data_IF_842289818671
#
_entry.id   IF_842289818671
#
_cell.length_a   1.000
_cell.length_b   1.000
_cell.length_c   1.000
_cell.angle_alpha   90.00
_cell.angle_beta   90.00
_cell.angle_gamma   90.00
#
_symmetry.space_group_name_H-M   'P 1'
#
loop_
_entity.id
_entity.type
_entity.pdbx_description
1 polymer ?
#
# COMPACT_ATOMS: atom_id res chain seq x y z
N UNK A 1 25.53 3.15 -33.11
CA UNK A 1 24.98 3.39 -31.76
C UNK A 1 26.20 2.49 -31.10
N UNK A 2 26.96 2.62 -29.96
CA UNK A 2 27.76 2.03 -29.32
C UNK A 2 27.08 1.10 -28.22
N UNK A 3 26.83 -0.44 -27.64
CA UNK A 3 25.74 -0.89 -26.57
C UNK A 3 25.97 -0.02 -25.57
N UNK A 4 27.15 0.86 -25.14
CA UNK A 4 26.30 1.53 -24.04
C UNK A 4 25.23 2.61 -24.37
N UNK A 5 25.26 3.40 -25.53
CA UNK A 5 24.22 3.76 -26.00
C UNK A 5 22.80 3.46 -26.33
N UNK A 6 22.32 2.19 -26.71
CA UNK A 6 21.22 1.80 -26.83
C UNK A 6 20.78 1.41 -25.40
N UNK A 7 21.63 0.95 -24.59
CA UNK A 7 21.05 0.98 -23.19
C UNK A 7 20.77 1.78 -22.00
N UNK A 8 21.72 3.16 -22.70
CA UNK A 8 20.95 4.39 -22.24
C UNK A 8 20.35 4.53 -22.40
N UNK A 9 19.99 4.81 -24.19
CA UNK A 9 18.67 5.17 -24.31
C UNK A 9 17.09 4.31 -24.08
N UNK A 10 17.64 2.69 -23.86
CA UNK A 10 16.76 1.68 -23.90
C UNK A 10 16.25 2.50 -22.06
N UNK A 11 16.90 2.30 -21.19
CA UNK A 11 16.70 2.78 -19.63
C UNK A 11 16.05 4.33 -19.90
N UNK A 12 16.46 5.53 -20.91
CA UNK A 12 15.77 6.80 -21.16
C UNK A 12 14.37 6.82 -21.56
N UNK A 13 14.04 5.46 -22.22
CA UNK A 13 12.69 5.34 -22.24
C UNK A 13 11.73 5.06 -21.15
N UNK A 14 12.28 3.72 -20.44
CA UNK A 14 11.78 3.21 -19.44
C UNK A 14 11.79 4.66 -18.50
N UNK A 15 12.46 5.08 -18.31
CA UNK A 15 12.72 6.46 -17.34
C UNK A 15 11.70 7.38 -17.99
N UNK A 16 11.64 7.76 -19.01
CA UNK A 16 10.44 8.76 -19.73
C UNK A 16 9.39 7.95 -19.66
N UNK A 17 9.11 7.01 -19.48
CA UNK A 17 7.53 5.62 -19.80
C UNK A 17 7.13 6.02 -18.20
N UNK A 18 7.88 5.80 -16.76
CA UNK A 18 7.90 6.33 -15.56
C UNK A 18 7.35 7.93 -15.18
N UNK A 19 8.32 8.62 -15.52
CA UNK A 19 7.51 10.02 -15.77
C UNK A 19 6.73 10.42 -16.11
N UNK A 20 6.33 9.99 -17.27
CA UNK A 20 4.82 10.40 -18.39
C UNK A 20 3.61 9.82 -17.14
N UNK A 21 3.84 8.61 -16.36
CA UNK A 21 2.89 7.74 -15.73
C UNK A 21 2.88 8.54 -14.51
N UNK A 22 3.68 9.39 -14.08
CA UNK A 22 3.15 10.15 -12.88
C UNK A 22 2.64 11.77 -13.37
N UNK A 23 2.94 11.68 -14.61
CA UNK A 23 2.46 13.53 -15.00
C UNK A 23 1.32 13.60 -15.17
N UNK A 24 0.77 11.96 -15.90
CA UNK A 24 -1.04 11.88 -16.52
C UNK A 24 -2.02 11.64 -15.23
N UNK A 25 -1.05 11.56 -13.72
CA UNK A 25 -2.26 11.42 -12.59
C UNK A 25 -2.65 12.96 -12.58
N UNK A 26 -2.69 13.76 -13.80
CA UNK A 26 -3.18 15.12 -13.23
C UNK A 26 -2.18 16.15 -11.79
N UNK A 27 -2.10 16.99 -12.80
CA UNK A 27 -1.69 18.32 -11.94
C UNK A 27 -3.26 19.26 -12.54
N UNK A 28 -3.91 19.31 -11.95
CA UNK A 28 -5.23 20.29 -12.40
C UNK A 28 -4.94 21.39 -11.78
N UNK A 29 -5.22 22.19 -12.44
CA UNK A 29 -5.18 23.84 -12.30
C UNK A 29 -5.72 24.27 -10.93
N UNK A 30 -5.00 25.31 -10.04
CA UNK A 30 -5.74 25.29 -8.47
C UNK A 30 -6.78 26.10 -8.75
N UNK A 31 -8.20 25.35 -8.42
CA UNK A 31 -8.99 26.39 -8.05
C UNK A 31 -8.56 27.23 -6.98
N UNK A 32 -9.74 28.22 -6.88
CA UNK A 32 -9.63 29.03 -5.37
C UNK A 32 -10.41 28.75 -4.55
N UNK A 33 -10.55 28.67 -3.16
CA UNK A 33 -11.12 27.97 -2.34
C UNK A 33 -12.52 28.43 -2.27
N UNK A 34 -13.70 27.72 -2.40
CA UNK A 34 -14.60 27.74 -2.63
C UNK A 34 -15.41 26.85 -1.57
N UNK A 35 -16.29 26.64 -0.73
CA UNK A 35 -16.99 25.81 -0.23
C UNK A 35 -17.31 25.04 -0.69
N UNK A 36 -17.29 23.75 -0.17
CA UNK A 36 -18.08 21.95 -0.75
C UNK A 36 -19.43 22.44 -0.74
N UNK A 37 -19.43 22.46 -2.11
CA UNK A 37 -21.35 22.99 -3.03
C UNK A 37 -21.91 22.31 -2.42
N UNK A 38 -22.92 22.54 -1.83
CA UNK A 38 -24.22 21.93 -1.59
C UNK A 38 -24.80 20.28 -2.49
N UNK A 39 -24.39 20.49 -3.67
CA UNK A 39 -24.88 19.18 -4.42
C UNK A 39 -23.87 18.44 -4.22
N UNK A 40 -22.73 18.29 -3.51
CA UNK A 40 -21.79 17.58 -3.34
C UNK A 40 -21.95 16.61 -1.75
N UNK A 41 -22.89 17.04 -1.33
CA UNK A 41 -23.11 17.14 0.41
C UNK A 41 -24.14 16.00 0.42
N UNK A 42 -23.81 14.69 1.01
CA UNK A 42 -25.26 13.49 1.25
C UNK A 42 -25.89 13.63 2.84
N UNK A 43 -26.97 14.08 2.72
CA UNK A 43 -27.60 13.44 3.81
C UNK A 43 -27.60 11.95 4.76
N UNK A 44 -27.16 11.97 5.77
CA UNK A 44 -27.04 10.75 6.31
C UNK A 44 -27.49 11.20 7.50
N UNK A 45 -27.65 11.42 8.78
CA UNK A 45 -28.29 11.55 9.88
C UNK A 45 -28.57 13.26 10.43
N UNK A 46 -29.34 13.38 11.78
CA UNK A 46 -29.06 14.81 12.23
C UNK A 46 -28.57 16.08 11.87
N UNK A 47 -28.49 16.48 12.39
CA UNK A 47 -28.28 18.27 11.52
C UNK A 47 -27.34 18.38 10.20
N UNK A 48 -25.97 17.47 10.34
CA UNK A 48 -25.00 17.59 9.11
C UNK A 48 -24.76 16.91 8.42
N UNK A 49 -24.72 17.37 6.99
CA UNK A 49 -25.01 16.86 5.89
C UNK A 49 -23.29 16.30 5.87
N UNK A 50 -22.84 15.38 5.04
CA UNK A 50 -21.58 14.44 4.61
C UNK A 50 -21.04 15.15 3.14
N UNK A 51 -19.40 15.52 3.09
CA UNK A 51 -18.85 15.15 2.19
C UNK A 51 -18.56 13.96 1.90
N UNK A 52 -18.61 12.92 1.23
CA UNK A 52 -18.29 11.31 1.32
C UNK A 52 -16.88 11.46 0.62
N UNK A 53 -16.32 12.36 1.10
CA UNK A 53 -14.63 11.76 0.66
C UNK A 53 -13.54 12.23 2.03
N UNK A 54 -12.43 11.38 1.92
CA UNK A 54 -11.45 12.30 2.89
C UNK A 54 -10.73 13.08 1.85
N UNK A 55 -9.62 14.25 2.60
CA UNK A 55 -8.82 15.00 1.90
C UNK A 55 -7.58 14.96 2.77
N UNK A 56 -6.14 15.33 2.11
CA UNK A 56 -4.75 15.26 2.74
C UNK A 56 -4.55 16.62 3.32
N UNK A 57 -5.56 17.86 2.80
CA UNK A 57 -5.87 19.40 3.39
C UNK A 57 -6.91 19.39 3.63
N UNK A 58 -7.44 20.81 4.82
CA UNK A 58 -8.82 21.07 4.97
C UNK A 58 -9.01 22.00 3.56
N UNK A 59 -8.89 21.35 2.51
CA UNK A 59 -9.61 21.28 0.86
C UNK A 59 -10.03 20.85 0.38
N UNK A 60 -10.55 20.97 -0.52
CA UNK A 60 -11.43 19.68 -2.22
C UNK A 60 -10.65 19.40 -2.65
N UNK A 61 -9.31 20.21 -2.81
CA UNK A 61 -8.47 19.72 -3.94
C UNK A 61 -7.55 18.46 -3.62
N UNK A 62 -7.20 18.53 -2.11
CA UNK A 62 -6.30 17.26 -1.93
C UNK A 62 -7.47 16.26 -1.65
N UNK A 63 -8.75 15.99 -1.97
CA UNK A 63 -9.37 14.97 -2.36
C UNK A 63 -8.91 13.46 -2.50
N UNK A 64 -8.47 12.32 -1.93
CA UNK A 64 -8.47 11.57 -1.19
C UNK A 64 -9.44 10.20 -1.74
N UNK A 65 -9.45 9.59 -0.92
CA UNK A 65 -10.64 7.86 -0.80
C UNK A 65 -11.70 8.36 -0.35
N UNK A 66 -12.77 8.22 -0.75
CA UNK A 66 -14.03 8.10 -0.40
C UNK A 66 -14.80 7.19 1.18
N UNK A 67 -15.50 7.97 1.50
CA UNK A 67 -16.12 7.48 2.77
C UNK A 67 -17.20 6.21 1.75
N UNK A 68 -16.79 5.22 2.93
CA UNK A 68 -17.88 4.02 2.16
C UNK A 68 -18.51 3.51 3.30
N UNK A 69 -18.60 3.30 4.78
CA UNK A 69 -19.19 3.02 5.78
C UNK A 69 -20.06 4.16 6.83
N UNK A 70 -20.96 4.19 6.92
CA UNK A 70 -21.65 4.90 8.22
C UNK A 70 -22.06 4.20 9.57
N UNK A 71 -21.81 4.69 10.35
CA UNK A 71 -22.74 4.18 11.60
C UNK A 71 -23.43 5.06 11.90
N UNK A 72 -24.97 4.94 12.46
CA UNK A 72 -25.84 5.76 13.48
C UNK A 72 -25.65 5.82 14.38
N UNK A 73 -25.02 6.52 15.24
CA UNK A 73 -24.23 6.52 16.64
C UNK A 73 -22.54 7.17 16.20
N UNK A 74 -22.30 7.97 18.02
CA UNK A 74 -21.62 8.47 18.29
C UNK A 74 -19.85 6.81 18.34
N UNK A 75 -18.95 8.07 18.28
CA UNK A 75 -17.88 7.30 17.99
C UNK A 75 -17.12 6.23 19.32
N UNK A 76 -18.05 6.73 20.34
CA UNK A 76 -17.45 5.53 21.59
C UNK A 76 -18.39 4.14 21.49
N UNK A 77 -19.31 4.71 21.13
CA UNK A 77 -20.84 3.48 20.64
C UNK A 77 -20.01 2.47 19.51
N UNK A 78 -19.95 2.89 17.83
CA UNK A 78 -19.35 2.62 17.02
C UNK A 78 -17.76 2.20 17.31
N UNK A 79 -16.91 2.77 18.34
CA UNK A 79 -15.27 1.79 18.20
C UNK A 79 -15.98 0.62 19.30
N UNK A 80 -16.91 0.83 20.26
CA UNK A 80 -16.85 -0.32 21.26
C UNK A 80 -17.68 -1.55 20.26
N UNK A 81 -18.67 -1.16 19.33
CA UNK A 81 -19.10 -1.76 18.41
C UNK A 81 -18.30 -2.96 17.32
N UNK A 82 -16.92 -2.05 16.95
CA UNK A 82 -15.80 -2.89 16.60
C UNK A 82 -15.09 -3.69 16.94
N UNK A 83 -14.27 -2.86 18.06
CA UNK A 83 -13.44 -3.55 19.15
C UNK A 83 -14.27 -4.66 19.65
N UNK A 84 -15.49 -5.44 20.04
CA UNK A 84 -16.20 -5.82 20.66
C UNK A 84 -16.40 -7.20 19.81
N UNK A 85 -16.05 -7.53 18.94
CA UNK A 85 -15.88 -8.72 18.26
C UNK A 85 -14.86 -9.04 18.52
N UNK A 86 -15.26 -10.99 19.03
CA UNK A 86 -13.74 -11.77 19.37
C UNK A 86 -13.57 -12.79 18.13
N UNK A 87 -14.26 -12.16 16.65
CA UNK A 87 -13.68 -12.76 15.53
C UNK A 87 -12.62 -12.24 14.77
N UNK A 88 -12.30 -11.02 15.43
CA UNK A 88 -11.59 -9.83 14.43
C UNK A 88 -10.73 -9.67 15.86
N UNK A 89 -9.22 -9.12 15.11
CA UNK A 89 -8.41 -8.81 15.79
C UNK A 89 -8.11 -6.85 15.93
N UNK A 90 -9.38 -5.96 16.08
CA UNK A 90 -9.52 -4.34 15.78
C UNK A 90 -8.81 -3.94 16.53
N UNK A 91 -7.71 -3.60 16.62
CA UNK A 91 -6.79 -2.56 17.65
C UNK A 91 -6.32 -1.25 17.17
N UNK A 92 -6.17 -0.21 18.08
CA UNK A 92 -6.11 1.11 18.27
C UNK A 92 -4.77 1.29 17.15
N UNK A 93 -4.92 2.32 16.52
CA UNK A 93 -3.85 2.23 16.05
C UNK A 93 -2.66 3.06 16.39
N UNK A 94 -1.43 3.15 16.20
CA UNK A 94 -0.08 3.85 17.66
C UNK A 94 -0.44 5.20 16.71
N UNK A 95 0.07 6.05 17.96
CA UNK A 95 0.29 7.70 17.72
C UNK A 95 1.36 8.11 16.64
N UNK A 96 2.85 6.59 16.75
CA UNK A 96 3.43 6.75 15.73
C UNK A 96 3.24 6.78 14.31
N UNK A 97 2.27 5.54 13.95
CA UNK A 97 1.29 5.53 12.86
C UNK A 97 0.18 6.34 12.44
N UNK A 98 -0.69 6.71 13.50
CA UNK A 98 -1.46 7.34 13.24
C UNK A 98 -0.73 9.11 12.51
N UNK A 99 0.16 9.66 13.78
CA UNK A 99 0.82 10.64 13.46
C UNK A 99 2.29 11.36 13.13
N UNK A 100 2.23 10.62 11.42
CA UNK A 100 3.25 10.84 11.05
C UNK A 100 2.88 13.00 10.40
N UNK A 101 2.13 13.11 10.84
CA UNK A 101 2.11 15.14 11.52
C UNK A 101 1.27 14.98 12.60
N UNK A 102 2.13 15.71 13.59
CA UNK A 102 1.53 16.72 14.82
C UNK A 102 2.84 17.56 15.47
N UNK A 103 3.39 18.50 15.31
CA UNK A 103 2.91 19.59 15.65
C UNK A 103 4.14 20.55 16.47
N UNK A 104 4.26 21.88 16.09
CA UNK A 104 5.25 22.52 16.50
C UNK A 104 5.34 22.04 18.41
N UNK A 105 6.96 21.95 18.92
CA UNK A 105 7.39 22.40 19.76
C UNK A 105 8.53 21.15 20.26
N UNK A 106 9.71 20.96 19.97
CA UNK A 106 10.82 20.81 20.91
C UNK A 106 12.28 20.76 20.24
N UNK A 107 13.49 21.65 19.89
CA UNK A 107 14.19 21.26 19.66
C UNK A 107 15.52 20.42 20.83
N UNK A 108 15.71 19.19 20.19
CA UNK A 108 16.99 18.21 20.78
C UNK A 108 16.80 17.09 20.26
N UNK A 109 16.71 16.12 18.74
CA UNK A 109 16.84 15.40 18.16
C UNK A 109 17.54 15.66 16.65
N UNK A 110 19.09 16.07 16.68
CA UNK A 110 19.25 16.34 15.33
C UNK A 110 20.55 15.27 14.98
N UNK A 111 20.25 15.17 13.37
CA UNK A 111 21.60 14.16 12.62
C UNK A 111 20.78 13.04 11.88
N UNK A 112 19.73 12.44 12.32
CA UNK A 112 19.41 11.00 11.74
C UNK A 112 17.79 11.19 11.24
N UNK A 113 17.05 11.90 12.08
CA UNK A 113 15.66 12.20 11.60
C UNK A 113 14.78 13.10 10.32
N UNK A 114 16.23 14.02 10.42
CA UNK A 114 15.65 15.26 9.25
C UNK A 114 14.50 14.76 7.69
N UNK A 115 15.28 13.67 7.01
CA UNK A 115 14.57 13.93 5.57
C UNK A 115 13.34 13.15 5.26
N UNK A 116 12.68 12.29 6.74
CA UNK A 116 11.83 11.37 6.68
C UNK A 116 10.22 12.26 7.13
N UNK A 117 10.63 13.52 7.88
CA UNK A 117 9.62 14.19 7.80
C UNK A 117 8.35 14.92 6.80
N UNK A 118 9.07 14.76 5.74
CA UNK A 118 8.06 14.87 4.31
C UNK A 118 7.28 14.55 3.99
N UNK A 119 7.59 12.62 4.05
CA UNK A 119 6.54 12.22 3.69
C UNK A 119 5.08 12.66 4.30
N UNK A 120 4.03 13.69 3.62
CA UNK A 120 3.33 14.42 4.07
C UNK A 120 1.73 13.54 4.11
N UNK A 121 1.62 13.48 5.25
CA UNK A 121 0.38 13.27 6.06
C UNK A 121 -0.24 11.89 5.98
N UNK A 122 -0.12 11.15 7.12
CA UNK A 122 -1.13 9.93 7.28
C UNK A 122 -2.67 10.56 8.03
N UNK A 123 -2.31 12.22 8.53
CA UNK A 123 -4.08 12.70 8.59
C UNK A 123 -4.82 13.25 7.48
N UNK A 124 -5.97 13.17 7.51
CA UNK A 124 -7.26 12.82 6.77
C UNK A 124 -8.04 13.45 7.06
N UNK A 125 -8.73 14.80 6.28
CA UNK A 125 -9.48 15.45 7.16
C UNK A 125 -11.21 15.02 6.30
N UNK A 126 -12.24 14.87 7.04
CA UNK A 126 -13.69 14.92 6.23
C UNK A 126 -14.03 16.60 6.45
N UNK A 127 -15.19 16.29 5.93
CA UNK A 127 -16.19 18.04 6.12
C UNK A 127 -17.33 17.57 6.21
N UNK A 128 -18.33 18.33 6.85
CA UNK A 128 -19.31 17.99 7.16
C UNK A 128 -19.86 19.80 7.19
N UNK A 129 -21.46 19.88 6.68
CA UNK A 129 -21.97 21.64 6.66
C UNK A 129 -23.41 20.87 7.28
N UNK A 130 -23.34 21.98 8.85
CA UNK A 130 -25.03 22.02 9.70
C UNK A 130 -25.37 23.19 9.96
N UNK A 131 -26.36 23.52 10.74
CA UNK A 131 -26.59 24.87 10.79
C UNK A 131 -26.04 25.62 10.70
N UNK A 132 -24.43 26.12 11.65
CA UNK A 132 -23.69 27.01 11.60
C UNK A 132 -22.92 26.72 10.29
N UNK A 133 -22.78 26.16 9.82
CA UNK A 133 -21.99 26.44 8.54
C UNK A 133 -21.23 25.24 8.52
N UNK A 134 -20.12 25.52 7.59
CA UNK A 134 -19.01 24.29 7.30
C UNK A 134 -17.99 23.94 8.04
N UNK A 135 -17.65 22.50 8.65
CA UNK A 135 -16.49 22.51 9.39
C UNK A 135 -15.55 21.45 8.47
N UNK A 136 -14.23 21.28 8.48
CA UNK A 136 -13.08 20.25 8.56
C UNK A 136 -12.99 19.21 9.76
N UNK A 137 -13.12 17.96 10.03
CA UNK A 137 -13.05 16.95 10.78
C UNK A 137 -11.63 15.93 10.54
N UNK A 138 -10.88 16.32 11.99
CA UNK A 138 -9.78 15.13 11.72
C UNK A 138 -10.42 14.06 12.34
N UNK A 139 -9.82 12.87 12.27
CA UNK A 139 -10.00 11.77 12.80
C UNK A 139 -10.41 11.81 14.15
N UNK A 140 -11.51 11.36 14.81
CA UNK A 140 -11.47 11.17 16.18
C UNK A 140 -11.51 9.54 16.62
N UNK A 141 -11.05 8.74 15.79
CA UNK A 141 -10.33 7.56 15.95
C UNK A 141 -9.83 6.49 14.48
N UNK A 142 -8.87 5.90 15.04
CA UNK A 142 -8.44 5.05 13.60
C UNK A 142 -7.99 3.43 14.44
N UNK A 143 -8.84 1.88 14.02
CA UNK A 143 -8.55 1.25 14.01
C UNK A 143 -7.86 0.30 12.55
N UNK A 144 -7.46 -0.61 13.09
CA UNK A 144 -6.68 -1.62 12.19
C UNK A 144 -6.94 -2.88 12.59
N UNK A 145 -6.70 -4.01 11.12
CA UNK A 145 -6.76 -5.66 11.72
C UNK A 145 -5.85 -6.09 10.66
N UNK A 146 -4.88 -6.50 11.50
CA UNK A 146 -3.86 -7.27 10.61
C UNK A 146 -2.13 -6.61 10.64
N UNK A 147 -1.24 -6.39 9.79
CA UNK A 147 0.45 -6.47 10.19
C UNK A 147 0.74 -5.06 9.50
N UNK A 148 1.47 -4.53 9.96
CA UNK A 148 2.27 -3.03 9.37
C UNK A 148 2.72 -3.36 8.54
N UNK A 149 3.77 -4.20 8.64
CA UNK A 149 4.91 -4.88 7.33
C UNK A 149 3.68 -5.70 6.29
N UNK A 150 2.43 -6.17 6.49
CA UNK A 150 2.07 -7.48 5.68
C UNK A 150 0.72 -6.54 5.09
N UNK A 151 -0.25 -7.18 5.49
CA UNK A 151 -1.53 -6.21 4.97
C UNK A 151 -2.63 -6.42 6.33
N UNK A 152 -3.37 -5.30 6.23
CA UNK A 152 -3.83 -5.20 6.94
C UNK A 152 -5.02 -4.12 6.70
N UNK A 153 -6.53 -4.12 7.12
CA UNK A 153 -7.61 -3.94 7.10
C UNK A 153 -7.37 -2.07 8.20
N UNK A 154 -7.83 -0.85 7.52
CA UNK A 154 -7.40 -0.04 8.30
C UNK A 154 -9.05 0.88 8.62
N UNK A 155 -9.35 1.43 9.38
CA UNK A 155 -10.56 2.29 9.50
C UNK A 155 -10.52 4.04 9.93
N UNK A 156 -10.52 4.63 9.60
CA UNK A 156 -10.77 6.22 9.78
C UNK A 156 -11.96 6.71 10.28
N UNK A 157 -12.23 7.01 11.30
CA UNK A 157 -14.05 7.66 11.46
C UNK A 157 -14.28 9.11 11.63
N UNK A 158 -15.02 9.19 11.39
CA UNK A 158 -14.93 10.77 11.78
C UNK A 158 -16.69 11.05 12.34
N UNK A 159 -16.60 11.66 13.28
CA UNK A 159 -17.60 11.64 14.23
C UNK A 159 -18.56 12.97 13.96
N UNK A 160 -20.01 13.11 13.17
CA UNK A 160 -21.07 14.10 12.82
C UNK A 160 -20.80 15.00 14.52
N UNK A 161 -20.69 16.93 14.03
CA UNK A 161 -20.54 17.74 15.53
C UNK A 161 -21.67 17.61 16.61
N UNK A 162 -22.56 16.80 16.15
CA UNK A 162 -23.91 16.24 16.91
C UNK A 162 -24.34 14.90 17.27
N UNK A 163 -23.08 14.13 17.00
CA UNK A 163 -22.89 12.78 17.49
C UNK A 163 -23.75 12.12 17.11
N UNK A 164 -24.83 12.23 15.87
CA UNK A 164 -25.57 11.58 14.94
C UNK A 164 -24.78 10.31 14.55
N UNK A 165 -24.30 10.60 13.42
CA UNK A 165 -23.19 9.56 12.95
C UNK A 165 -22.14 9.64 12.86
N UNK A 166 -21.47 8.39 12.95
CA UNK A 166 -19.94 8.24 12.71
C UNK A 166 -19.22 7.67 11.31
N UNK A 167 -19.10 8.51 10.55
CA UNK A 167 -18.79 8.11 9.02
C UNK A 167 -17.15 7.30 9.02
N UNK A 168 -17.20 6.13 8.19
CA UNK A 168 -15.97 5.41 8.28
C UNK A 168 -15.52 5.58 6.86
N UNK A 169 -14.18 5.53 6.87
CA UNK A 169 -13.27 5.07 5.83
C UNK A 169 -12.68 4.10 5.82
N UNK A 170 -12.75 2.88 5.32
CA UNK A 170 -12.54 1.44 5.51
C UNK A 170 -11.64 1.58 4.23
N UNK A 171 -9.76 0.91 4.51
CA UNK A 171 -9.15 0.08 3.16
C UNK A 171 -8.76 -0.58 3.54
N UNK A 172 -8.03 -1.87 2.63
CA UNK A 172 -7.25 -1.99 2.66
C UNK A 172 -5.42 -1.82 2.59
N UNK A 173 -4.95 -2.13 3.10
CA UNK A 173 -3.75 -1.70 2.57
C UNK A 173 -2.69 -2.69 3.11
N UNK A 174 -1.32 -2.79 2.18
CA UNK A 174 -0.03 -3.27 2.52
C UNK A 174 1.14 -2.93 2.33
N UNK A 175 2.15 -2.82 3.18
CA UNK A 175 3.45 -2.33 3.37
C UNK A 175 3.94 -2.58 2.14
N UNK A 176 4.44 -1.40 0.89
CA UNK A 176 5.46 -2.03 -0.29
C UNK A 176 6.49 -1.50 -0.17
N UNK A 177 7.23 -2.55 -0.10
CA UNK A 177 8.70 -2.61 0.28
C UNK A 177 9.83 -1.72 -0.59
N UNK A 178 9.75 -1.23 -1.98
CA UNK A 178 10.09 -0.80 -3.13
C UNK A 178 9.64 0.55 -2.97
N UNK A 179 8.48 1.32 -2.31
CA UNK A 179 8.61 2.59 -2.40
C UNK A 179 8.48 3.05 -0.34
N UNK A 180 8.39 1.90 0.25
CA UNK A 180 8.52 2.59 1.68
C UNK A 180 7.25 2.89 2.35
N UNK A 181 6.26 2.34 1.78
CA UNK A 181 4.97 3.22 2.13
C UNK A 181 3.88 1.86 1.72
N UNK A 182 2.67 2.34 2.78
CA UNK A 182 1.45 1.29 2.40
C UNK A 182 0.83 1.85 1.50
N UNK A 183 0.48 1.16 0.40
CA UNK A 183 -0.37 1.36 -0.72
C UNK A 183 -1.96 0.54 -0.82
N UNK A 184 -2.93 1.49 -0.68
CA UNK A 184 -3.72 1.24 -0.72
C UNK A 184 -4.31 0.57 -2.02
N UNK A 185 -4.68 -0.92 -2.29
CA UNK A 185 -5.45 -2.16 -3.60
C UNK A 185 -6.80 -1.90 -3.45
N UNK A 186 -7.52 -1.72 -2.24
CA UNK A 186 -8.96 -1.98 -2.49
C UNK A 186 -9.59 -0.73 -1.38
N UNK A 187 -10.54 -0.54 -1.40
CA UNK A 187 -11.93 0.56 -0.25
C UNK A 187 -12.97 -0.64 -0.31
N UNK A 188 -13.54 -1.42 -1.23
CA UNK A 188 -14.84 -2.05 -1.09
C UNK A 188 -14.48 -3.70 -0.51
N UNK A 189 -13.61 -4.66 -0.25
CA UNK A 189 -13.41 -5.38 0.42
C UNK A 189 -13.63 -5.34 1.78
N UNK A 190 -12.60 -4.10 2.40
CA UNK A 190 -12.70 -4.27 4.06
C UNK A 190 -13.84 -3.42 4.27
N UNK A 191 -14.76 -2.77 3.35
CA UNK A 191 -16.27 -2.47 3.89
C UNK A 191 -17.21 -3.86 3.98
N UNK A 192 -17.15 -4.58 3.14
CA UNK A 192 -18.06 -5.54 2.85
C UNK A 192 -17.42 -6.48 3.52
N UNK A 193 -16.41 -6.34 4.58
CA UNK A 193 -15.57 -7.64 5.35
C UNK A 193 -16.37 -6.90 6.70
N UNK A 194 -16.69 -5.59 7.09
CA UNK A 194 -17.07 -5.15 8.05
C UNK A 194 -18.48 -5.43 8.10
N UNK A 195 -18.95 -5.37 7.06
CA UNK A 195 -20.53 -5.52 6.90
C UNK A 195 -20.74 -6.72 7.56
N UNK A 196 -20.01 -7.96 6.76
CA UNK A 196 -20.43 -9.22 6.72
C UNK A 196 -20.08 -9.39 8.62
N UNK A 197 -18.56 -8.59 9.46
CA UNK A 197 -18.65 -8.97 10.36
C UNK A 197 -20.05 -8.34 11.16
N UNK A 198 -20.58 -7.31 11.24
CA UNK A 198 -21.83 -6.86 11.57
C UNK A 198 -23.18 -7.72 11.94
N UNK A 199 -23.19 -8.43 9.87
CA UNK A 199 -24.03 -9.60 9.59
C UNK A 199 -24.11 -11.07 10.70
N UNK A 200 -22.75 -11.26 10.66
CA UNK A 200 -22.88 -12.49 11.21
C UNK A 200 -22.57 -12.29 12.32
N UNK A 201 -22.55 -11.12 13.47
CA UNK A 201 -22.20 -11.04 14.97
C UNK A 201 -23.54 -10.54 14.86
N UNK A 202 -24.51 -10.48 14.56
CA UNK A 202 -25.88 -9.89 14.93
C UNK A 202 -25.92 -8.61 15.39
N UNK A 203 -24.79 -7.80 15.29
CA UNK A 203 -24.69 -6.53 16.18
C UNK A 203 -25.47 -5.13 15.68
N UNK A 204 -25.66 -5.42 14.26
CA UNK A 204 -26.44 -4.31 13.94
C UNK A 204 -28.18 -4.79 13.73
N UNK A 205 -28.79 -4.17 13.80
CA UNK A 205 -29.77 -3.71 13.34
C UNK A 205 -30.33 -4.25 12.23
N UNK A 206 -29.24 -3.41 11.66
CA UNK A 206 -29.88 -3.02 9.86
C UNK A 206 -28.53 -2.99 9.20
N UNK A 207 -28.25 -3.81 8.05
CA UNK A 207 -27.08 -3.59 7.10
C UNK A 207 -27.44 -3.22 6.46
N UNK A 208 -27.65 -2.00 5.18
CA UNK A 208 -28.02 -1.53 3.99
C UNK A 208 -27.28 -1.08 3.33
N UNK A 209 -27.28 -0.64 2.17
CA UNK A 209 -26.38 -0.43 0.85
C UNK A 209 -27.42 0.54 0.47
N UNK A 210 -26.67 1.99 0.30
CA UNK A 210 -27.64 3.00 -0.09
C UNK A 210 -26.77 3.62 -1.39
N UNK A 211 -27.26 3.34 -2.86
CA UNK A 211 -26.52 4.09 -4.09
C UNK A 211 -26.42 5.69 -3.27
N UNK A 212 -25.59 6.48 -3.56
CA UNK A 212 -25.47 8.05 -3.09
C UNK A 212 -24.42 8.76 -3.90
N UNK A 213 -24.50 8.04 -5.18
CA UNK A 213 -23.99 8.62 -6.39
C UNK A 213 -22.35 9.48 -6.11
N UNK A 214 -21.58 8.79 -5.52
CA UNK A 214 -20.64 8.91 -5.20
C UNK A 214 -19.40 8.40 -6.32
N UNK A 215 -18.75 9.83 -6.54
CA UNK A 215 -18.35 9.44 -7.89
C UNK A 215 -16.74 9.86 -7.48
N UNK A 216 -15.64 9.18 -7.86
CA UNK A 216 -14.06 8.85 -7.49
C UNK A 216 -14.08 8.15 -6.44
N UNK A 217 -12.44 8.52 -6.10
CA UNK A 217 -12.30 8.55 -4.65
C UNK A 217 -12.21 6.62 -4.73
N UNK A 218 -12.29 6.29 -5.82
CA UNK A 218 -12.59 4.45 -5.78
C UNK A 218 -13.75 3.98 -5.62
N UNK A 219 -14.49 4.74 -5.01
CA UNK A 219 -15.92 4.22 -4.78
C UNK A 219 -16.55 3.71 -5.87
N UNK A 220 -17.45 2.62 -5.72
CA UNK A 220 -18.49 2.37 -6.89
C UNK A 220 -20.03 3.03 -6.78
N UNK A 221 -19.98 4.15 -5.94
CA UNK A 221 -21.30 5.03 -5.71
C UNK A 221 -22.07 5.16 -4.86
N UNK A 222 -21.89 3.06 -3.92
CA UNK A 222 -22.27 2.83 -3.28
C UNK A 222 -21.94 3.07 -1.69
N UNK A 223 -22.85 3.32 -0.64
CA UNK A 223 -22.60 3.18 0.92
C UNK A 223 -23.33 2.32 1.57
N UNK A 224 -22.09 2.32 2.59
CA UNK A 224 -23.09 0.86 3.36
C UNK A 224 -23.42 1.46 4.78
N UNK A 225 -24.88 1.38 5.33
CA UNK A 225 -25.10 2.11 6.32
C UNK A 225 -25.69 1.12 7.59
N UNK A 226 -24.71 1.15 8.71
CA UNK A 226 -25.21 0.08 9.59
C UNK A 226 -25.99 1.10 10.95
N UNK A 227 -26.82 0.34 11.34
CA UNK A 227 -27.46 1.09 12.12
C UNK A 227 -27.83 -0.11 13.69
N UNK A 228 -27.09 0.17 14.80
CA UNK A 228 -26.62 -0.77 16.10
C UNK A 228 -27.42 -1.21 16.96
N UNK A 229 -27.61 -2.54 17.54
CA UNK A 229 -28.75 -3.16 18.16
C UNK A 229 -28.43 -4.09 19.30
N UNK A 230 -29.00 -4.01 20.47
CA UNK A 230 -28.23 -4.64 21.63
C UNK A 230 -28.40 -6.84 21.33
N UNK A 231 -27.58 -7.12 21.57
CA UNK A 231 -27.06 -8.77 21.80
C UNK A 231 -27.71 -9.50 21.36
N UNK A 232 -27.05 -10.48 20.27
CA UNK A 232 -26.32 -11.81 21.05
C UNK A 232 -25.68 -12.61 19.76
N UNK A 233 -24.53 -13.37 20.09
CA UNK A 233 -23.53 -13.63 19.28
C UNK A 233 -23.94 -15.33 18.91
N UNK A 234 -23.20 -16.01 18.03
CA UNK A 234 -22.74 -17.35 17.37
C UNK A 234 -21.97 -17.46 16.52
N UNK A 235 -20.90 -18.42 15.97
CA UNK A 235 -19.73 -18.47 15.52
C UNK A 235 -19.65 -19.60 14.16
N UNK A 236 -18.91 -19.47 13.97
CA UNK A 236 -18.31 -20.61 12.54
C UNK A 236 -17.05 -20.72 11.58
N UNK A 237 -16.31 -21.12 11.62
CA UNK A 237 -15.14 -21.46 10.65
C UNK A 237 -15.26 -21.96 9.57
N UNK A 238 -14.73 -21.90 7.73
CA UNK A 238 -13.70 -22.56 7.57
C UNK A 238 -13.46 -22.33 6.15
N UNK A 239 -12.44 -22.26 5.80
CA UNK A 239 -11.28 -22.84 4.91
C UNK A 239 -11.02 -22.19 3.43
N UNK A 240 -9.99 -21.90 2.89
CA UNK A 240 -9.94 -22.05 1.20
C UNK A 240 -8.46 -23.30 1.44
N UNK A 241 -7.85 -24.09 1.25
CA UNK A 241 -7.21 -24.97 1.03
C UNK A 241 -7.54 -24.80 -1.17
N UNK A 242 -6.85 -23.86 -2.07
CA UNK A 242 -7.26 -23.93 -3.52
C UNK A 242 -6.07 -23.25 -4.34
N UNK A 243 -5.16 -24.18 -3.99
CA UNK A 243 -4.02 -23.77 -5.54
C UNK A 243 -2.63 -24.74 -5.06
N UNK A 244 -3.24 -25.91 -5.02
CA UNK A 244 -1.94 -26.83 -5.43
C UNK A 244 -1.35 -27.77 -6.52
N UNK A 245 -2.05 -27.26 -7.71
CA UNK A 245 -1.73 -27.88 -8.86
C UNK A 245 -1.52 -27.16 -9.61
N UNK A 246 -1.07 -26.12 -9.98
CA UNK A 246 -1.02 -25.37 -11.12
C UNK A 246 1.07 -25.27 -10.78
N UNK A 247 1.43 -25.79 -9.97
CA UNK A 247 2.90 -25.91 -9.81
C UNK A 247 3.91 -27.08 -10.11
N UNK A 248 3.11 -27.72 -10.61
CA UNK A 248 4.20 -29.41 -10.59
C UNK A 248 4.57 -29.22 -12.40
N UNK A 249 3.61 -28.65 -13.41
CA UNK A 249 3.52 -28.86 -14.78
C UNK A 249 4.57 -28.22 -15.48
N UNK A 250 5.05 -26.85 -14.02
CA UNK A 250 6.09 -25.59 -14.20
C UNK A 250 7.26 -26.29 -14.42
N UNK A 251 7.71 -27.36 -13.55
CA UNK A 251 9.00 -27.85 -12.80
C UNK A 251 9.58 -29.11 -13.61
N UNK A 252 8.88 -29.30 -14.45
CA UNK A 252 9.20 -30.51 -15.30
C UNK A 252 9.78 -30.09 -16.46
N UNK A 253 9.42 -28.97 -17.23
CA UNK A 253 10.34 -28.07 -18.22
C UNK A 253 11.94 -27.31 -17.50
N UNK A 254 11.85 -26.66 -16.46
CA UNK A 254 12.92 -26.21 -15.97
C UNK A 254 14.22 -27.09 -15.67
N UNK A 255 14.06 -28.52 -15.26
CA UNK A 255 14.68 -29.60 -14.74
C UNK A 255 16.18 -29.95 -15.92
N UNK A 256 15.42 -29.43 -17.09
CA UNK A 256 16.50 -30.26 -18.12
C UNK A 256 17.35 -29.48 -18.74
N UNK A 257 16.80 -28.07 -18.14
CA UNK A 257 18.02 -26.66 -18.65
C UNK A 257 18.45 -26.05 -17.72
N UNK A 258 18.22 -26.29 -16.36
CA UNK A 258 19.10 -26.17 -15.41
C UNK A 258 20.62 -26.47 -14.75
N UNK A 259 20.45 -27.58 -15.55
CA UNK A 259 22.39 -28.47 -15.68
C UNK A 259 23.08 -27.36 -16.10
N UNK A 260 22.44 -26.84 -17.61
CA UNK A 260 23.52 -25.94 -18.25
C UNK A 260 23.38 -24.59 -18.19
N UNK A 261 22.43 -24.11 -16.79
CA UNK A 261 22.68 -22.36 -16.33
C UNK A 261 22.95 -22.60 -14.95
N UNK A 262 23.01 -23.82 -14.61
CA UNK A 262 22.95 -23.88 -12.95
C UNK A 262 23.43 -22.39 -12.18
N UNK A 263 24.05 -21.89 -12.76
CA UNK A 263 24.95 -20.52 -11.83
C UNK A 263 23.45 -19.26 -11.99
N UNK A 264 23.21 -19.54 -13.10
CA UNK A 264 21.97 -18.31 -13.76
C UNK A 264 20.64 -18.61 -12.40
N UNK A 265 20.11 -19.85 -12.57
CA UNK A 265 18.84 -20.79 -12.25
C UNK A 265 19.15 -20.65 -10.35
N UNK A 266 20.25 -20.36 -10.06
CA UNK A 266 20.84 -20.47 -8.45
C UNK A 266 20.75 -19.01 -8.27
N UNK A 267 21.28 -18.27 -8.78
CA UNK A 267 21.12 -16.34 -9.07
C UNK A 267 19.59 -16.14 -8.77
N UNK A 268 18.35 -16.47 -9.93
CA UNK A 268 17.33 -16.01 -10.09
C UNK A 268 16.65 -16.84 -8.51
N UNK A 269 16.58 -18.12 -7.70
CA UNK A 269 16.32 -18.55 -7.27
C UNK A 269 16.88 -17.53 -5.98
N UNK A 270 17.25 -17.27 -5.55
CA UNK A 270 18.28 -16.31 -4.57
C UNK A 270 17.61 -14.90 -4.28
N UNK A 271 17.25 -14.23 -5.92
CA UNK A 271 17.05 -13.34 -5.43
C UNK A 271 15.16 -13.39 -5.35
N UNK A 272 14.87 -14.55 -5.45
CA UNK A 272 12.97 -14.24 -5.34
C UNK A 272 12.92 -15.03 -3.87
N UNK A 273 14.26 -15.57 -3.30
CA UNK A 273 14.10 -16.03 -1.84
C UNK A 273 14.78 -14.82 -1.04
N UNK A 274 15.43 -13.68 -1.56
CA UNK A 274 15.74 -12.64 -0.90
C UNK A 274 14.31 -11.59 -0.52
N UNK A 275 13.65 -11.14 -1.41
CA UNK A 275 12.79 -10.89 -1.67
C UNK A 275 11.86 -11.23 -0.53
N UNK A 276 11.00 -12.70 -1.13
CA UNK A 276 10.53 -13.32 -0.01
C UNK A 276 10.39 -13.29 1.20
N UNK A 277 11.96 -13.51 1.17
CA UNK A 277 12.27 -13.75 2.88
C UNK A 277 12.50 -12.46 3.52
N UNK A 278 12.72 -11.43 2.98
CA UNK A 278 12.01 -10.02 3.43
C UNK A 278 11.15 -9.71 4.17
N UNK A 279 9.86 -9.67 3.32
CA UNK A 279 8.64 -9.61 3.53
C UNK A 279 8.07 -10.71 4.89
N UNK A 280 8.78 -12.26 4.88
CA UNK A 280 8.47 -12.75 6.02
C UNK A 280 8.80 -12.54 7.16
N UNK A 281 10.25 -12.20 7.20
CA UNK A 281 11.38 -12.05 8.16
C UNK A 281 10.72 -10.76 8.64
N UNK A 282 9.75 -9.46 8.12
CA UNK A 282 9.50 -8.26 8.56
C UNK A 282 8.21 -8.22 9.26
N UNK A 283 7.30 -9.21 8.40
CA UNK A 283 6.24 -9.62 9.69
C UNK A 283 6.43 -10.70 10.49
N UNK A 284 7.49 -11.22 10.70
CA UNK A 284 7.61 -12.31 11.92
C UNK A 284 8.11 -11.23 12.49
N UNK A 285 9.56 -10.59 13.00
CA UNK A 285 9.73 -9.70 13.27
C UNK A 285 8.93 -8.73 14.30
N UNK A 286 8.02 -7.65 13.66
CA UNK A 286 6.65 -7.58 14.06
C UNK A 286 6.00 -7.97 15.00
N UNK A 287 5.31 -8.80 13.97
CA UNK A 287 4.92 -9.85 15.63
C UNK A 287 5.76 -10.28 17.02
N UNK A 288 7.24 -11.22 16.75
CA UNK A 288 8.03 -11.72 17.47
C UNK A 288 8.62 -10.00 18.94
N UNK A 289 8.01 -9.18 18.37
CA UNK A 289 8.59 -7.80 19.07
C UNK A 289 7.52 -6.43 18.68
N UNK A 290 6.47 -6.75 19.42
CA UNK A 290 5.39 -5.44 18.77
C UNK A 290 5.35 -4.33 19.66
N UNK A 291 6.22 -3.92 20.96
CA UNK A 291 6.85 -2.76 21.67
C UNK A 291 8.44 -2.06 20.39
N UNK A 292 8.16 -3.21 19.40
CA UNK A 292 9.65 -2.23 18.41
C UNK A 292 9.04 -1.76 17.43
N UNK A 293 8.91 -0.42 17.23
CA UNK A 293 8.15 0.79 15.82
C UNK A 293 9.10 -0.45 14.46
N UNK A 294 7.87 -0.60 13.82
CA UNK A 294 7.86 -1.53 12.66
C UNK A 294 8.56 -0.51 11.85
N UNK A 295 8.61 0.96 11.89
CA UNK A 295 9.88 1.00 10.74
C UNK A 295 11.26 1.09 11.35
N UNK A 296 11.85 0.77 12.18
CA UNK A 296 12.96 0.40 12.77
C UNK A 296 13.38 -1.01 12.16
N UNK A 297 12.43 -2.01 12.41
CA UNK A 297 12.16 -3.07 11.50
C UNK A 297 12.49 -2.95 10.05
N UNK A 298 12.06 -2.38 9.19
CA UNK A 298 11.51 -2.11 7.72
C UNK A 298 12.82 -1.62 7.71
N UNK A 299 13.51 -0.93 8.12
CA UNK A 299 14.58 0.03 7.67
C UNK A 299 16.05 -0.56 7.58
N UNK A 300 16.44 -2.01 8.40
CA UNK A 300 17.51 -2.83 8.01
C UNK A 300 16.84 -3.84 7.02
N UNK A 301 16.21 -4.27 6.91
CA UNK A 301 15.59 -4.87 6.02
C UNK A 301 15.64 -4.65 4.51
N UNK A 302 15.19 -3.21 4.37
CA UNK A 302 15.01 -1.92 3.32
C UNK A 302 16.58 -2.02 2.31
N UNK A 303 17.37 -1.94 3.66
CA UNK A 303 18.50 -2.51 2.78
C UNK A 303 19.16 -3.25 2.27
N UNK A 304 18.56 -4.76 2.80
CA UNK A 304 18.69 -6.06 2.07
C UNK A 304 18.32 -5.87 1.11
N UNK A 305 17.28 -5.50 0.59
CA UNK A 305 16.73 -5.10 -0.87
C UNK A 305 17.45 -3.97 -1.68
N UNK A 306 17.73 -3.25 -1.18
CA UNK A 306 18.25 -1.91 -1.93
C UNK A 306 19.86 -2.27 -2.29
N UNK A 307 20.76 -2.52 -1.39
CA UNK A 307 21.89 -2.69 -1.50
C UNK A 307 22.24 -4.62 -1.85
N UNK A 308 21.49 -5.51 -1.22
CA UNK A 308 21.73 -6.90 -1.11
C UNK A 308 21.33 -7.20 -2.62
N UNK A 309 20.70 -6.95 -3.15
CA UNK A 309 19.72 -7.90 -4.43
C UNK A 309 21.16 -7.36 -5.26
N UNK A 310 21.16 -6.09 -5.75
CA UNK A 310 22.73 -5.43 -6.50
C UNK A 310 23.94 -6.07 -6.26
N UNK A 311 24.27 -6.47 -5.20
CA UNK A 311 25.32 -7.15 -4.80
C UNK A 311 25.42 -8.46 -5.09
N UNK A 312 24.00 -9.54 -4.82
CA UNK A 312 24.38 -10.52 -5.06
C UNK A 312 24.24 -10.64 -6.73
N UNK A 313 23.54 -9.87 -7.48
CA UNK A 313 23.81 -9.94 -9.04
C UNK A 313 25.36 -9.67 -9.21
N UNK A 314 26.04 -8.83 -8.76
CA UNK A 314 27.23 -7.74 -9.24
C UNK A 314 28.20 -9.43 -8.78
N UNK A 315 28.24 -10.36 -7.68
CA UNK A 315 28.84 -11.22 -7.41
C UNK A 315 28.53 -12.37 -8.09
N UNK A 316 27.50 -12.97 -8.56
CA UNK A 316 26.74 -14.01 -9.02
C UNK A 316 26.92 -14.06 -10.67
N UNK A 317 26.35 -12.89 -11.43
CA UNK A 317 26.39 -12.56 -13.03
C UNK A 317 27.90 -13.12 -13.59
N UNK A 318 29.26 -12.72 -13.14
CA UNK A 318 29.97 -13.35 -13.80
C UNK A 318 30.03 -14.54 -14.01
N UNK A 319 29.46 -15.27 -13.58
CA UNK A 319 29.54 -17.09 -13.80
C UNK A 319 28.46 -17.16 -14.82
N UNK A 320 28.13 -16.89 -15.55
CA UNK A 320 27.13 -17.29 -16.05
C UNK A 320 26.87 -16.62 -17.25
N UNK A 321 26.54 -16.83 -18.98
CA UNK A 321 26.24 -15.79 -19.75
C UNK A 321 25.80 -14.72 -19.75
N UNK A 322 25.57 -13.60 -20.42
CA UNK A 322 25.05 -12.37 -20.10
C UNK A 322 23.70 -12.70 -20.03
N UNK A 323 23.42 -13.23 -21.42
CA UNK A 323 21.91 -13.55 -21.83
C UNK A 323 20.98 -14.17 -20.68
N UNK A 324 22.10 -15.31 -19.94
CA UNK A 324 21.19 -16.13 -19.02
C UNK A 324 21.73 -15.58 -17.61
N UNK A 325 22.05 -14.49 -17.58
CA UNK A 325 22.23 -13.50 -16.19
C UNK A 325 21.23 -13.07 -15.90
N UNK A 326 20.63 -11.98 -17.00
CA UNK A 326 19.44 -11.09 -17.40
C UNK A 326 18.23 -11.85 -17.25
N UNK A 327 18.22 -13.41 -18.04
CA UNK A 327 17.01 -13.82 -17.76
C UNK A 327 17.01 -14.54 -15.95
N UNK A 328 17.99 -14.84 -15.57
CA UNK A 328 17.94 -15.26 -14.20
C UNK A 328 17.25 -13.86 -13.24
N UNK A 329 17.66 -12.71 -13.66
CA UNK A 329 16.87 -11.69 -12.39
C UNK A 329 15.63 -11.53 -13.23
N UNK A 330 15.36 -11.72 -14.42
CA UNK A 330 13.87 -10.72 -14.85
C UNK A 330 13.03 -12.43 -13.94
N UNK A 331 12.98 -13.65 -14.51
CA UNK A 331 12.65 -14.49 -13.88
C UNK A 331 12.35 -14.68 -12.20
N UNK A 332 13.17 -14.88 -12.26
CA UNK A 332 13.54 -15.08 -10.32
C UNK A 332 13.23 -14.02 -9.49
N UNK A 333 13.78 -12.53 -9.59
CA UNK A 333 13.11 -11.52 -9.17
C UNK A 333 11.46 -11.25 -9.55
N UNK A 334 11.34 -11.06 -10.85
CA UNK A 334 9.87 -11.04 -11.48
C UNK A 334 9.19 -12.11 -10.61
N UNK A 335 9.11 -13.21 -10.33
CA UNK A 335 8.65 -14.37 -9.81
C UNK A 335 8.58 -14.22 -8.28
N UNK A 336 9.79 -13.57 -7.65
CA UNK A 336 8.86 -13.10 -6.65
C UNK A 336 8.31 -12.22 -5.91
N UNK A 337 8.27 -11.22 -7.07
CA UNK A 337 6.92 -10.29 -6.71
C UNK A 337 5.57 -11.16 -7.00
N UNK A 338 5.30 -11.89 -7.81
CA UNK A 338 4.51 -12.30 -7.94
C UNK A 338 3.87 -12.75 -7.17
N UNK A 339 5.12 -13.69 -6.29
CA UNK A 339 4.85 -14.62 -5.36
C UNK A 339 4.53 -13.66 -3.47
N UNK A 340 5.21 -12.69 -4.11
CA UNK A 340 4.98 -11.62 -3.00
C UNK A 340 3.15 -11.08 -3.04
N UNK A 341 2.92 -10.30 -4.08
CA UNK A 341 1.93 -9.62 -4.36
C UNK A 341 0.88 -10.85 -4.08
N UNK A 342 0.60 -12.41 -4.65
CA UNK A 342 -0.21 -13.51 -4.34
C UNK A 342 0.18 -13.76 -2.64
N UNK A 343 1.19 -13.56 -1.84
CA UNK A 343 1.10 -14.02 -0.87
C UNK A 343 0.05 -13.00 0.57
N UNK A 344 0.39 -11.42 -0.53
CA UNK A 344 -0.73 -10.18 -0.41
C UNK A 344 -2.36 -10.38 -0.52
N UNK A 345 -2.52 -11.41 -1.50
CA UNK A 345 -4.07 -11.40 -2.00
C UNK A 345 -4.46 -10.10 -2.61
N UNK A 346 -3.59 -9.08 -2.81
CA UNK A 346 -3.93 -7.86 -3.25
C UNK A 346 -3.93 -7.79 -4.96
N UNK A 347 -5.13 -6.98 -5.21
CA UNK A 347 -4.82 -6.03 -6.76
C UNK A 347 -3.86 -5.20 -6.95
N UNK A 348 -3.32 -5.41 -7.73
CA UNK A 348 -1.60 -4.72 -8.31
C UNK A 348 -2.32 -3.81 -9.28
N UNK A 349 -1.87 -2.17 -9.02
CA UNK A 349 -2.22 -1.16 -9.54
C UNK A 349 -1.39 -1.39 -10.99
N UNK A 350 -1.44 -0.77 -12.24
CA UNK A 350 -0.83 -0.86 -13.35
C UNK A 350 0.20 0.13 -13.38
N UNK A 351 0.43 1.05 -12.61
CA UNK A 351 1.58 1.97 -12.18
C UNK A 351 2.54 1.32 -11.74
N UNK A 352 1.69 0.44 -10.83
CA UNK A 352 2.93 -0.66 -9.50
C UNK A 352 3.39 -1.54 -10.48
N UNK A 353 2.97 -2.18 -11.77
CA UNK A 353 3.33 -3.16 -12.39
C UNK A 353 4.98 -2.41 -13.24
N UNK A 354 4.28 -1.19 -13.61
CA UNK A 354 5.64 -0.39 -14.89
C UNK A 354 7.15 -0.15 -13.93
N UNK A 355 6.85 0.31 -12.21
CA UNK A 355 7.74 0.63 -11.82
C UNK A 355 8.24 -0.72 -11.31
N UNK A 356 8.00 -1.48 -11.10
CA UNK A 356 8.33 -2.98 -11.00
C UNK A 356 8.97 -3.61 -12.25
N UNK A 357 8.83 -3.06 -13.63
CA UNK A 357 9.56 -3.67 -14.73
C UNK A 357 10.70 -3.57 -14.77
N UNK A 358 10.36 -1.45 -14.09
CA UNK A 358 11.69 -1.02 -14.59
C UNK A 358 13.02 -1.22 -13.68
N UNK A 359 12.35 -1.60 -12.76
CA UNK A 359 13.38 -2.02 -11.52
C UNK A 359 14.41 -3.47 -12.09
N UNK A 360 13.39 -4.66 -12.73
CA UNK A 360 13.97 -5.59 -13.03
C UNK A 360 14.92 -5.36 -14.47
N UNK A 361 14.20 -4.59 -15.09
CA UNK A 361 15.32 -4.34 -16.51
C UNK A 361 16.71 -3.31 -16.19
N UNK A 362 16.62 -2.32 -14.32
CA UNK A 362 17.73 -1.97 -13.98
C UNK A 362 18.71 -3.01 -13.54
N UNK A 363 18.28 -4.21 -12.73
CA UNK A 363 19.01 -4.87 -12.30
C UNK A 363 19.15 -6.11 -13.37
N UNK A 364 18.37 -6.53 -14.80
CA UNK A 364 19.15 -7.19 -15.56
C UNK A 364 20.30 -6.36 -16.29
N UNK A 365 20.66 -4.92 -16.46
CA UNK A 365 21.70 -4.27 -17.25
C UNK A 365 23.08 -4.53 -16.23
N UNK A 366 22.32 -4.71 -14.73
CA UNK A 366 23.61 -4.95 -14.07
C UNK A 366 23.86 -6.59 -14.35
N UNK A 367 23.90 -7.07 -14.82
CA UNK A 367 23.70 -8.76 -14.25
C UNK A 367 24.80 -8.71 -15.86
N UNK A 368 23.99 -7.74 -17.20
CA UNK A 368 24.40 -7.69 -18.37
C UNK A 368 25.75 -7.36 -18.17
N UNK A 369 26.08 -6.03 -17.58
CA UNK A 369 27.25 -5.41 -17.71
C UNK A 369 28.52 -6.11 -16.49
N UNK A 370 28.28 -6.80 -15.59
CA UNK A 370 28.72 -7.67 -14.94
C UNK A 370 29.28 -8.95 -15.57
N UNK A 371 28.19 -9.61 -16.55
CA UNK A 371 28.68 -10.82 -16.70
C UNK A 371 29.55 -10.59 -18.14
N UNK A 372 29.83 -9.62 -18.35
CA UNK A 372 30.42 -8.97 -19.92
C UNK A 372 31.69 -8.45 -19.27
N UNK A 373 31.70 -8.41 -17.76
CA UNK A 373 32.86 -7.60 -17.05
C UNK A 373 32.80 -5.52 -17.96
N UNK A 374 31.97 -5.05 -18.48
CA UNK A 374 31.59 -3.88 -18.93
C UNK A 374 31.02 -3.25 -17.64
N UNK A 375 32.37 -2.45 -17.16
CA UNK A 375 32.01 -1.51 -15.35
C UNK A 375 30.45 -0.38 -16.29
N UNK A 376 31.16 0.76 -17.16
CA UNK A 376 30.06 1.53 -17.96
C UNK A 376 28.55 0.72 -17.79
N UNK A 377 27.89 -0.27 -18.40
CA UNK A 377 27.21 -0.57 -18.68
C UNK A 377 26.47 -0.98 -16.91
N UNK A 378 27.43 -1.57 -16.10
CA UNK A 378 26.97 -1.92 -14.87
C UNK A 378 26.55 -1.22 -14.00
N UNK A 379 27.71 0.12 -14.20
CA UNK A 379 27.34 1.40 -13.27
C UNK A 379 25.66 2.18 -13.82
N UNK A 380 25.67 1.90 -15.32
CA UNK A 380 24.85 2.51 -15.89
C UNK A 380 23.12 1.64 -15.24
N UNK A 381 22.97 0.46 -14.68
CA UNK A 381 22.01 -0.17 -15.02
C UNK A 381 22.09 -0.10 -12.91
N UNK A 382 22.96 0.20 -12.35
CA UNK A 382 23.09 0.46 -11.02
C UNK A 382 22.46 1.84 -10.41
N UNK A 383 22.71 3.04 -10.83
CA UNK A 383 22.50 4.10 -11.29
C UNK A 383 20.63 4.43 -11.67
N UNK A 384 19.93 3.87 -12.68
CA UNK A 384 18.95 3.13 -12.89
C UNK A 384 17.75 2.35 -11.86
N UNK A 385 18.73 1.77 -11.00
CA UNK A 385 18.24 1.07 -9.84
C UNK A 385 17.80 2.13 -8.64
N UNK A 386 19.49 2.74 -8.61
CA UNK A 386 19.16 3.81 -7.37
C UNK A 386 17.93 5.11 -7.58
N UNK A 387 17.90 4.96 -9.20
CA UNK A 387 16.96 6.35 -9.07
C UNK A 387 15.62 5.91 -8.94
N UNK A 388 15.51 3.96 -9.86
CA UNK A 388 13.90 3.52 -9.51
C UNK A 388 13.70 3.27 -7.93
N UNK A 389 14.60 3.40 -7.26
CA UNK A 389 14.27 3.43 -5.75
C UNK A 389 13.90 4.75 -4.97
N UNK A 390 14.46 5.81 -5.70
CA UNK A 390 14.67 7.46 -5.16
C UNK A 390 13.33 7.67 -5.40
N UNK A 391 12.79 7.42 -6.80
CA UNK A 391 11.66 8.17 -7.18
C UNK A 391 10.32 7.96 -6.41
N UNK A 392 10.14 7.02 -5.59
CA UNK A 392 8.86 6.70 -4.96
C UNK A 392 9.24 7.41 -3.63
N UNK A 393 10.01 7.28 -2.94
CA UNK A 393 10.67 8.35 -2.00
C UNK A 393 10.53 9.93 -2.13
N UNK A 394 10.43 10.31 -3.02
CA UNK A 394 10.17 11.39 -3.52
C UNK A 394 9.01 12.12 -3.94
N UNK A 395 8.39 11.18 -4.00
CA UNK A 395 6.21 11.39 -4.39
C UNK A 395 6.51 11.37 -5.93
N UNK A 396 7.55 11.03 -7.01
CA UNK A 396 7.59 11.37 -8.45
C UNK A 396 6.59 10.04 -9.27
N UNK A 397 6.04 8.95 -8.62
CA UNK A 397 5.89 7.89 -8.75
C UNK A 397 4.78 7.17 -7.74
#
# INVERSE_FOLDING_TARGET
>A
MNRVGAVVALLAVVGVGLALSGAFAGVADEPRADDVADDRLIEVDGDYRLWPYTSRSRTVEGRTLAINVVFHADAEATRAAIEGDPGTDWEATPPDEAAATAGDDDQLREVVGRDWRDARSSLRYSYVEGPDGGAWLAETFELHDGRYLGVRDHLRAYESPDGAYTAIQAHEEYYDWFRLRHTVPDIDAPATRLEDDFIESGRATDVRREYRGIDGGRSDGWLSVIELAATAALAGALLRRRTREAAVDLLGRLRTDARRHAAAATLGLALGAVLVGVRVAGVALETAFPAVSPKAIAAPLYLVLAAGLPALVARRAPRSDPAAAAAAVVVGLGAGFLADFAALGVTVPPDLILHRVALLAALAVVAIGRATADRPVAVAGLLAWAVGLALPLADLI
#
